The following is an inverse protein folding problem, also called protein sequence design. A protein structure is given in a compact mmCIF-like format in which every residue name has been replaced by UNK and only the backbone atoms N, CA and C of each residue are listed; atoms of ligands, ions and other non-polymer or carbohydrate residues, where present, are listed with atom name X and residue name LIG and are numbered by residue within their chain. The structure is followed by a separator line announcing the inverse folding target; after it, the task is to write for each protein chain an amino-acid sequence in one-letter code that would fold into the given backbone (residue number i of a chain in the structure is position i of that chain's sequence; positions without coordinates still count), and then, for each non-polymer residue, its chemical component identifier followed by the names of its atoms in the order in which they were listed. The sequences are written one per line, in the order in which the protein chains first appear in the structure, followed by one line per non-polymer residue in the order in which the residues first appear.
data_IF_056533343968
#
_entry.id   IF_056533343968
#
_cell.length_a   1.000
_cell.length_b   1.000
_cell.length_c   1.000
_cell.angle_alpha   90.00
_cell.angle_beta   90.00
_cell.angle_gamma   90.00
#
_symmetry.space_group_name_H-M   'P 1'
#
loop_
_entity.id
_entity.type
_entity.pdbx_description
1 polymer ?
2 non-polymer ?
3 water ?
#
# COMPACT_ATOMS: atom_id res chain seq x y z
N UNK A 13 -16.38 -6.49 5.79
CA UNK A 13 -17.39 -6.84 4.73
C UNK A 13 -17.75 -5.59 3.91
N UNK A 14 -18.01 -4.48 4.60
CA UNK A 14 -18.29 -3.18 4.01
C UNK A 14 -17.10 -2.20 3.80
N UNK A 15 -15.93 -2.52 4.35
CA UNK A 15 -14.77 -1.67 4.11
C UNK A 15 -14.08 -2.08 2.81
N UNK A 16 -13.35 -1.13 2.22
CA UNK A 16 -12.56 -1.42 1.05
C UNK A 16 -11.20 -1.94 1.54
N UNK A 17 -10.85 -3.16 1.16
CA UNK A 17 -9.56 -3.75 1.58
C UNK A 17 -8.60 -3.64 0.40
N UNK A 18 -7.42 -3.12 0.65
CA UNK A 18 -6.35 -3.09 -0.34
C UNK A 18 -5.07 -3.60 0.34
N UNK A 19 -4.05 -3.93 -0.47
CA UNK A 19 -2.82 -4.50 0.10
C UNK A 19 -1.64 -3.66 -0.30
N UNK A 20 -0.92 -3.18 0.69
CA UNK A 20 0.25 -2.35 0.47
C UNK A 20 1.59 -3.08 0.60
N UNK A 21 2.46 -2.84 -0.38
CA UNK A 21 3.80 -3.38 -0.40
C UNK A 21 4.82 -2.25 -0.23
N UNK A 22 6.10 -2.61 -0.08
CA UNK A 22 7.16 -1.63 0.06
C UNK A 22 8.05 -1.63 -1.19
N UNK A 23 8.21 -0.43 -1.76
CA UNK A 23 8.98 -0.26 -2.98
C UNK A 23 10.37 -0.84 -2.84
N UNK A 24 10.72 -1.70 -3.78
CA UNK A 24 12.05 -2.31 -3.82
C UNK A 24 12.31 -3.43 -2.81
N UNK A 25 11.33 -3.78 -2.00
CA UNK A 25 11.44 -4.79 -1.01
C UNK A 25 10.90 -6.09 -1.58
N UNK A 26 11.80 -7.04 -1.84
CA UNK A 26 11.48 -8.33 -2.46
C UNK A 26 10.95 -9.37 -1.46
N UNK A 27 11.07 -9.08 -0.17
CA UNK A 27 10.69 -10.05 0.86
C UNK A 27 9.36 -9.80 1.52
N UNK A 28 9.04 -8.53 1.73
CA UNK A 28 7.79 -8.22 2.38
C UNK A 28 6.64 -8.51 1.43
N UNK A 29 5.68 -9.31 1.90
CA UNK A 29 4.57 -9.71 1.04
C UNK A 29 3.26 -8.94 1.31
N UNK A 30 3.33 -7.78 1.94
CA UNK A 30 2.22 -6.88 2.00
C UNK A 30 1.44 -6.85 3.28
N UNK A 31 0.74 -5.73 3.44
CA UNK A 31 -0.14 -5.56 4.58
C UNK A 31 -1.50 -5.11 4.07
N UNK A 32 -2.56 -5.68 4.64
CA UNK A 32 -3.92 -5.30 4.27
C UNK A 32 -4.40 -4.13 5.12
N UNK A 33 -4.92 -3.13 4.42
CA UNK A 33 -5.56 -1.99 5.03
C UNK A 33 -7.05 -1.98 4.70
N UNK A 34 -7.89 -1.69 5.68
CA UNK A 34 -9.32 -1.48 5.48
C UNK A 34 -9.55 0.01 5.40
N UNK A 35 -9.98 0.44 4.24
CA UNK A 35 -10.22 1.86 3.98
C UNK A 35 -11.72 2.11 4.09
N UNK A 36 -12.12 2.89 5.09
CA UNK A 36 -13.47 3.39 5.21
C UNK A 36 -13.38 4.79 5.86
N UNK A 37 -14.40 5.59 5.66
CA UNK A 37 -14.44 6.96 6.19
C UNK A 37 -14.07 6.92 7.66
N UNK A 38 -14.70 5.97 8.33
CA UNK A 38 -14.43 5.62 9.71
C UNK A 38 -12.96 5.31 10.08
N UNK A 39 -12.16 4.70 9.20
CA UNK A 39 -10.78 4.35 9.56
C UNK A 39 -9.74 5.35 9.10
N UNK A 40 -9.95 5.91 7.92
CA UNK A 40 -9.06 6.92 7.38
C UNK A 40 -9.94 7.96 6.74
N UNK A 41 -10.07 9.09 7.39
CA UNK A 41 -10.96 10.12 6.85
C UNK A 41 -10.20 11.01 5.89
N UNK A 42 -8.87 10.84 5.85
CA UNK A 42 -8.09 11.67 4.95
C UNK A 42 -6.86 10.96 4.40
N UNK A 43 -6.43 11.45 3.26
CA UNK A 43 -5.23 10.96 2.63
C UNK A 43 -4.00 11.10 3.53
N UNK A 44 -3.82 12.27 4.15
CA UNK A 44 -2.65 12.44 4.99
C UNK A 44 -2.66 11.43 6.14
N UNK A 45 -3.83 11.17 6.71
CA UNK A 45 -3.91 10.21 7.79
C UNK A 45 -3.46 8.81 7.33
N UNK A 46 -3.84 8.45 6.10
CA UNK A 46 -3.44 7.16 5.57
C UNK A 46 -1.92 7.08 5.42
N UNK A 47 -1.31 8.09 4.83
CA UNK A 47 0.13 8.05 4.65
C UNK A 47 0.83 8.01 5.99
N UNK A 48 0.32 8.77 6.99
CA UNK A 48 0.99 8.78 8.29
C UNK A 48 0.95 7.37 8.90
N UNK A 49 -0.20 6.71 8.76
CA UNK A 49 -0.32 5.33 9.26
C UNK A 49 0.59 4.34 8.54
N UNK A 50 0.71 4.48 7.22
CA UNK A 50 1.62 3.67 6.43
C UNK A 50 3.05 3.85 6.88
N UNK A 51 3.46 5.08 7.20
CA UNK A 51 4.80 5.24 7.77
C UNK A 51 4.93 4.51 9.08
N UNK A 52 3.91 4.61 9.93
CA UNK A 52 3.96 3.94 11.22
C UNK A 52 4.09 2.44 11.07
N UNK A 53 3.40 1.88 10.07
CA UNK A 53 3.39 0.41 9.93
C UNK A 53 4.52 -0.14 9.11
N UNK A 54 4.95 0.59 8.10
CA UNK A 54 5.90 0.07 7.15
C UNK A 54 7.29 0.61 7.17
N UNK A 55 7.47 1.82 7.69
CA UNK A 55 8.82 2.42 7.69
C UNK A 55 9.67 1.96 8.85
N UNK A 56 10.83 1.39 8.56
CA UNK A 56 11.73 1.03 9.66
C UNK A 56 13.12 1.61 9.40
N UNK A 57 14.15 1.09 10.05
CA UNK A 57 15.46 1.72 9.87
C UNK A 57 16.12 1.45 8.56
N UNK A 58 15.67 0.43 7.82
CA UNK A 58 16.25 0.14 6.52
C UNK A 58 15.22 0.13 5.38
N UNK A 59 13.93 -0.10 5.65
CA UNK A 59 12.90 -0.14 4.61
C UNK A 59 12.10 1.17 4.65
N UNK A 60 12.13 1.94 3.57
CA UNK A 60 11.50 3.23 3.47
C UNK A 60 11.80 4.12 4.70
N UNK A 61 13.05 4.22 5.08
CA UNK A 61 13.36 4.86 6.36
C UNK A 61 12.94 6.33 6.51
N UNK A 62 12.93 7.08 5.43
CA UNK A 62 12.53 8.50 5.52
C UNK A 62 11.01 8.65 5.78
N UNK A 63 10.24 7.62 5.46
CA UNK A 63 8.80 7.60 5.63
C UNK A 63 8.12 7.37 4.27
N UNK A 64 6.84 6.99 4.30
CA UNK A 64 6.08 6.79 3.10
C UNK A 64 5.69 8.14 2.54
N UNK A 65 6.00 8.35 1.27
CA UNK A 65 5.72 9.62 0.59
C UNK A 65 4.76 9.45 -0.56
N UNK A 66 4.66 8.23 -1.08
CA UNK A 66 3.94 7.99 -2.33
C UNK A 66 3.31 6.63 -2.33
N UNK A 67 2.15 6.52 -2.96
CA UNK A 67 1.51 5.24 -3.21
C UNK A 67 1.42 5.05 -4.73
N UNK A 68 2.02 3.97 -5.24
CA UNK A 68 1.98 3.65 -6.65
C UNK A 68 1.02 2.53 -6.95
N UNK A 69 0.45 2.60 -8.16
CA UNK A 69 -0.23 1.45 -8.67
C UNK A 69 0.81 0.35 -8.84
N UNK A 70 0.32 -0.88 -9.01
CA UNK A 70 1.20 -2.04 -9.00
C UNK A 70 2.19 -2.09 -10.15
N UNK A 71 1.89 -1.37 -11.23
CA UNK A 71 2.76 -1.27 -12.40
C UNK A 71 3.73 -0.10 -12.33
N UNK A 72 3.65 0.68 -11.26
CA UNK A 72 4.49 1.84 -11.04
C UNK A 72 4.22 3.01 -11.94
N UNK A 73 3.12 2.98 -12.69
CA UNK A 73 2.90 4.00 -13.68
C UNK A 73 2.05 5.16 -13.22
N UNK A 74 1.43 5.04 -12.05
CA UNK A 74 0.61 6.11 -11.52
C UNK A 74 0.80 6.25 -10.02
N UNK A 75 0.92 7.49 -9.58
CA UNK A 75 0.89 7.80 -8.18
C UNK A 75 -0.53 8.12 -7.81
N UNK A 76 -1.01 7.53 -6.75
CA UNK A 76 -2.35 7.78 -6.27
C UNK A 76 -2.47 9.19 -5.67
N UNK A 77 -3.51 9.92 -6.06
CA UNK A 77 -3.76 11.26 -5.54
C UNK A 77 -5.02 11.39 -4.67
N UNK A 78 -5.89 10.39 -4.67
CA UNK A 78 -7.11 10.48 -3.86
C UNK A 78 -7.55 9.10 -3.42
N UNK A 79 -8.29 9.05 -2.30
CA UNK A 79 -8.67 7.76 -1.72
C UNK A 79 -9.58 6.97 -2.62
N UNK A 80 -10.37 7.65 -3.45
CA UNK A 80 -11.25 6.94 -4.39
C UNK A 80 -10.55 6.22 -5.53
N UNK A 81 -9.26 6.48 -5.71
CA UNK A 81 -8.52 5.78 -6.71
C UNK A 81 -8.11 4.38 -6.22
N UNK A 82 -8.23 4.16 -4.91
CA UNK A 82 -7.92 2.83 -4.36
C UNK A 82 -9.09 1.92 -4.66
N UNK A 83 -8.81 0.73 -5.20
CA UNK A 83 -9.82 -0.24 -5.60
C UNK A 83 -9.78 -1.48 -4.76
N UNK A 84 -10.95 -1.86 -4.27
CA UNK A 84 -11.07 -3.06 -3.50
C UNK A 84 -10.33 -4.22 -4.13
N UNK A 85 -9.48 -4.86 -3.35
CA UNK A 85 -8.74 -6.05 -3.75
C UNK A 85 -7.50 -5.81 -4.56
N UNK A 86 -7.23 -4.53 -4.89
CA UNK A 86 -5.99 -4.24 -5.60
C UNK A 86 -4.82 -4.10 -4.63
N UNK A 87 -3.62 -4.15 -5.21
CA UNK A 87 -2.34 -4.03 -4.51
C UNK A 87 -1.63 -2.75 -4.94
N UNK A 88 -0.94 -2.11 -4.00
CA UNK A 88 -0.31 -0.82 -4.21
C UNK A 88 1.08 -0.88 -3.59
N UNK A 89 1.97 -0.01 -4.05
CA UNK A 89 3.37 0.00 -3.61
C UNK A 89 3.71 1.35 -2.98
N UNK A 90 4.16 1.32 -1.75
CA UNK A 90 4.53 2.51 -1.01
C UNK A 90 5.97 2.85 -1.33
N UNK A 91 6.18 4.09 -1.69
CA UNK A 91 7.50 4.56 -2.01
C UNK A 91 7.92 5.70 -1.08
N UNK A 92 9.22 5.96 -1.06
CA UNK A 92 9.78 7.02 -0.21
C UNK A 92 10.65 7.95 -1.05
N UNK A 93 11.94 7.62 -1.21
CA UNK A 93 12.87 8.50 -1.95
C UNK A 93 13.25 7.95 -3.32
N UNK A 94 13.60 6.68 -3.38
CA UNK A 94 13.98 6.01 -4.63
C UNK A 94 12.76 5.86 -5.53
N UNK A 95 12.97 5.93 -6.84
CA UNK A 95 11.87 5.75 -7.78
C UNK A 95 11.31 4.32 -7.72
N UNK A 96 10.15 4.12 -8.31
CA UNK A 96 9.51 2.82 -8.36
C UNK A 96 10.42 1.76 -8.89
N UNK A 97 10.46 0.62 -8.18
CA UNK A 97 11.22 -0.52 -8.61
C UNK A 97 10.26 -1.62 -9.03
N UNK A 98 10.40 -2.11 -10.25
CA UNK A 98 9.53 -3.18 -10.72
C UNK A 98 9.97 -4.50 -10.12
N UNK A 99 9.10 -5.08 -9.30
CA UNK A 99 9.28 -6.42 -8.74
C UNK A 99 7.96 -7.18 -8.90
N UNK A 100 8.01 -8.50 -8.77
CA UNK A 100 6.82 -9.34 -8.77
C UNK A 100 6.26 -9.33 -7.34
N UNK A 101 5.79 -8.15 -6.94
CA UNK A 101 5.34 -7.95 -5.57
C UNK A 101 4.31 -8.96 -5.10
N UNK A 102 3.31 -9.24 -5.95
CA UNK A 102 2.16 -10.03 -5.53
C UNK A 102 2.31 -11.52 -5.81
N UNK A 103 3.46 -11.92 -6.34
CA UNK A 103 3.59 -13.31 -6.74
C UNK A 103 3.42 -14.25 -5.57
N UNK A 104 2.60 -15.27 -5.80
CA UNK A 104 2.30 -16.29 -4.82
C UNK A 104 1.52 -15.84 -3.59
N UNK A 105 1.02 -14.60 -3.58
CA UNK A 105 0.15 -14.14 -2.51
C UNK A 105 -1.31 -14.46 -2.88
N UNK A 106 -1.86 -15.46 -2.21
CA UNK A 106 -3.27 -15.86 -2.45
C UNK A 106 -4.23 -14.66 -2.21
N UNK A 107 -5.20 -14.42 -3.09
CA UNK A 107 -6.11 -13.26 -2.99
C UNK A 107 -7.20 -13.35 -1.91
N UNK A 108 -7.23 -14.44 -1.12
CA UNK A 108 -8.31 -14.60 -0.14
C UNK A 108 -8.38 -13.51 0.90
N UNK A 109 -7.28 -12.77 1.13
CA UNK A 109 -7.30 -11.64 2.04
C UNK A 109 -8.36 -10.61 1.61
N UNK A 110 -8.70 -10.61 0.32
CA UNK A 110 -9.65 -9.64 -0.21
C UNK A 110 -11.08 -10.24 -0.30
N UNK A 111 -11.23 -11.52 0.04
CA UNK A 111 -12.51 -12.21 -0.11
C UNK A 111 -13.08 -12.61 1.24
N UNK A 112 -12.30 -13.29 2.07
CA UNK A 112 -12.82 -13.66 3.41
C UNK A 112 -12.22 -12.72 4.42
N UNK A 113 -13.05 -11.74 4.74
CA UNK A 113 -12.75 -10.49 5.44
C UNK A 113 -11.56 -9.83 4.82
X LIG B 1 14.09 4.32 -0.27
X LIG B 1 13.97 4.19 1.15
X LIG B 1 13.38 5.47 -0.76
X LIG B 1 15.51 4.46 -0.56
X LIG B 1 13.51 3.12 -0.88
X LIG C 1 8.38 6.61 -10.67
X LIG C 1 7.70 7.91 -10.72
X LIG C 1 9.37 6.52 -11.74
X LIG C 1 9.05 6.42 -9.39
X LIG C 1 7.36 5.59 -10.91
#
# INVERSE_FOLDING_TARGET
GAMDPEFTLSSEKKAKKVRFYRNGDRYFKGIVYAISPDRFRSFEALLADLTRTLSDNVNLPQGVRTIYTIDGLKKISSLDQLVEGESYVCGSIEPFKKLEYTKNVNPNWSVNV
SO4 S O1 O2 O3 O4
SO4 S O1 O2 O3 O4
#
